data_IF_019192648138
#
_entry.id   IF_019192648138
#
_cell.length_a   1.000
_cell.length_b   1.000
_cell.length_c   1.000
_cell.angle_alpha   90.00
_cell.angle_beta   90.00
_cell.angle_gamma   90.00
#
_symmetry.space_group_name_H-M   'P 1'
#
loop_
_entity.id
_entity.type
_entity.pdbx_description
1 polymer ?
#
# COMPACT_ATOMS: atom_id res chain seq x y z
N UNK A 1 -9.50 -6.48 -15.93
CA UNK A 1 -8.29 -5.70 -15.79
C UNK A 1 -8.20 -4.81 -16.92
N UNK A 2 -8.48 -4.72 -18.05
CA UNK A 2 -9.14 -4.18 -19.19
C UNK A 2 -9.99 -2.69 -18.54
N UNK A 3 -11.08 -3.23 -17.66
CA UNK A 3 -11.86 -1.82 -17.47
C UNK A 3 -11.00 -0.79 -16.34
N UNK A 4 -10.25 -1.53 -15.23
CA UNK A 4 -9.24 -0.48 -14.55
C UNK A 4 -7.92 0.15 -15.26
N UNK A 5 -7.47 -0.43 -16.38
CA UNK A 5 -6.49 0.43 -17.03
C UNK A 5 -6.99 1.15 -17.91
N UNK A 6 -8.15 1.37 -17.90
CA UNK A 6 -8.88 2.63 -19.16
C UNK A 6 -8.77 3.37 -18.51
N UNK A 7 -9.06 3.41 -16.95
CA UNK A 7 -9.55 4.46 -15.82
C UNK A 7 -8.89 5.08 -15.72
N UNK A 8 -7.63 4.91 -15.79
CA UNK A 8 -6.33 5.57 -15.20
C UNK A 8 -5.19 5.94 -16.28
N UNK A 9 -4.77 7.28 -16.35
CA UNK A 9 -3.80 8.64 -17.19
C UNK A 9 -2.48 7.44 -17.05
N UNK A 10 -1.80 6.99 -15.92
CA UNK A 10 -0.62 6.56 -15.55
C UNK A 10 -0.13 5.14 -15.94
N UNK A 11 -1.02 4.33 -16.40
CA UNK A 11 -0.94 3.07 -16.69
C UNK A 11 -0.28 2.56 -18.14
N UNK A 12 1.20 1.49 -17.78
CA UNK A 12 1.59 1.18 -18.50
C UNK A 12 1.47 -0.45 -18.68
N UNK A 13 1.95 -0.99 -20.23
CA UNK A 13 2.02 -2.25 -20.47
C UNK A 13 2.98 -3.01 -19.58
N UNK A 14 2.33 -3.98 -18.84
CA UNK A 14 3.68 -4.94 -18.40
C UNK A 14 4.85 -5.57 -19.56
N UNK A 15 6.25 -5.26 -19.60
CA UNK A 15 7.22 -6.43 -19.83
C UNK A 15 8.26 -6.53 -19.37
N UNK A 16 8.48 -8.02 -19.04
CA UNK A 16 8.70 -8.60 -18.23
C UNK A 16 10.13 -8.69 -18.69
N UNK A 17 11.36 -8.66 -19.01
CA UNK A 17 12.57 -8.89 -19.95
C UNK A 17 13.64 -9.32 -18.39
N UNK A 18 14.72 -9.92 -19.16
CA UNK A 18 16.26 -10.39 -18.63
C UNK A 18 17.52 -9.83 -19.34
N UNK A 19 18.34 -9.34 -18.84
CA UNK A 19 19.78 -8.71 -19.32
C UNK A 19 20.46 -9.37 -17.84
N UNK A 20 21.74 -9.87 -18.77
CA UNK A 20 23.04 -10.32 -17.61
C UNK A 20 22.38 -10.82 -16.81
N UNK A 21 21.62 -11.86 -16.81
CA UNK A 21 20.99 -12.85 -15.48
C UNK A 21 20.24 -11.58 -14.80
N UNK A 22 19.67 -10.99 -14.76
CA UNK A 22 19.29 -9.54 -14.10
C UNK A 22 18.06 -9.25 -14.88
N UNK A 23 16.94 -9.84 -13.99
CA UNK A 23 15.25 -9.57 -14.07
C UNK A 23 14.81 -8.02 -13.89
N UNK A 24 13.98 -7.77 -14.96
CA UNK A 24 13.27 -6.39 -15.08
C UNK A 24 11.94 -6.53 -15.26
N UNK A 25 11.17 -5.30 -14.95
CA UNK A 25 9.96 -4.99 -14.94
C UNK A 25 9.95 -3.77 -15.67
N UNK A 26 9.62 -4.15 -16.99
CA UNK A 26 10.01 -2.94 -17.51
C UNK A 26 11.12 -2.08 -17.42
N UNK A 27 11.45 -1.11 -17.51
CA UNK A 27 13.34 -0.43 -17.17
C UNK A 27 13.48 -0.65 -15.44
N UNK A 28 12.57 -0.89 -14.65
CA UNK A 28 13.12 -1.09 -13.15
C UNK A 28 13.65 -2.67 -13.18
N UNK A 29 15.24 -2.78 -12.49
CA UNK A 29 15.75 -3.50 -12.25
C UNK A 29 15.55 -4.23 -11.06
N UNK A 30 14.93 -5.18 -11.07
CA UNK A 30 14.81 -6.07 -9.63
C UNK A 30 15.72 -6.18 -9.02
N UNK A 31 15.95 -5.95 -7.52
CA UNK A 31 17.45 -5.86 -6.83
C UNK A 31 16.71 -7.10 -5.75
N UNK A 32 15.81 -7.21 -5.07
CA UNK A 32 15.44 -8.15 -4.21
C UNK A 32 13.87 -7.58 -4.30
N UNK A 33 13.28 -9.26 -3.20
CA UNK A 33 11.51 -8.78 -2.41
C UNK A 33 12.20 -8.59 -1.07
N UNK A 34 11.41 -7.12 -1.32
CA UNK A 34 11.39 -6.74 0.43
C UNK A 34 10.31 -7.07 1.38
N UNK A 35 9.28 -7.58 0.97
CA UNK A 35 8.07 -8.81 1.47
C UNK A 35 7.43 -9.08 0.60
N UNK A 36 7.13 -10.65 1.63
CA UNK A 36 5.54 -11.34 0.65
C UNK A 36 4.79 -11.89 1.56
N UNK A 37 3.77 -11.10 0.93
CA UNK A 37 2.51 -11.03 2.25
C UNK A 37 1.97 -12.34 1.24
N UNK A 38 0.71 -13.38 1.69
CA UNK A 38 -0.17 -13.58 0.84
C UNK A 38 -0.72 -13.35 -0.28
N UNK A 39 -1.11 -12.59 -0.20
CA UNK A 39 -1.91 -12.05 -1.91
C UNK A 39 -1.04 -10.87 -2.52
N UNK A 40 -0.17 -10.56 -2.23
CA UNK A 40 0.83 -9.18 -2.68
C UNK A 40 2.40 -9.54 -2.28
N UNK A 41 3.40 -9.27 -3.41
CA UNK A 41 4.65 -9.25 -2.79
C UNK A 41 5.32 -7.92 -3.31
N UNK A 42 6.26 -7.22 -2.41
CA UNK A 42 6.57 -5.85 -2.84
C UNK A 42 8.07 -6.24 -3.51
N UNK A 43 8.77 -5.57 -4.21
CA UNK A 43 10.14 -5.79 -4.72
C UNK A 43 10.68 -4.95 -4.86
N UNK A 44 12.01 -4.62 -4.27
CA UNK A 44 12.94 -3.06 -4.76
C UNK A 44 13.46 -3.30 -5.84
N UNK A 45 13.08 -2.13 -6.83
CA UNK A 45 14.08 -2.43 -7.45
C UNK A 45 14.43 -0.85 -8.14
N UNK A 46 15.42 -0.63 -9.12
CA UNK A 46 16.31 0.30 -9.45
C UNK A 46 15.64 0.60 -10.51
N UNK A 47 16.22 2.01 -10.90
CA UNK A 47 16.26 2.33 -12.21
C UNK A 47 16.46 4.07 -12.26
N UNK A 48 17.50 4.30 -12.94
CA UNK A 48 18.19 5.80 -13.49
C UNK A 48 18.49 6.13 -12.16
N UNK A 49 19.55 5.41 -11.26
CA UNK A 49 20.24 5.28 -10.02
C UNK A 49 19.10 5.94 -8.89
N UNK A 50 17.44 5.54 -8.93
CA UNK A 50 16.93 5.90 -8.00
C UNK A 50 16.49 4.62 -7.80
N UNK A 51 15.78 4.51 -6.23
CA UNK A 51 15.22 3.14 -5.63
C UNK A 51 13.39 3.27 -5.45
N UNK A 52 12.71 2.07 -6.10
CA UNK A 52 12.08 2.22 -6.53
C UNK A 52 11.34 0.91 -5.42
N UNK A 53 9.94 0.72 -5.18
CA UNK A 53 9.10 -0.53 -4.50
C UNK A 53 7.83 -0.25 -4.89
N UNK A 54 8.20 -1.70 -5.95
CA UNK A 54 6.81 -2.15 -7.10
C UNK A 54 5.96 -3.42 -6.15
N UNK A 55 4.97 -3.03 -5.78
CA UNK A 55 3.44 -3.91 -5.09
C UNK A 55 3.12 -4.35 -6.08
N UNK A 56 3.50 -5.72 -6.36
CA UNK A 56 2.49 -6.69 -7.40
C UNK A 56 1.71 -7.40 -6.52
N UNK A 57 0.95 -7.97 -7.34
CA UNK A 57 -0.62 -8.15 -7.46
C UNK A 57 -0.68 -9.12 -8.73
N UNK A 58 -1.43 -10.35 -8.13
CA UNK A 58 -1.95 -11.21 -9.55
C UNK A 58 -3.43 -12.08 -9.26
N UNK A 59 -3.80 -11.40 -10.50
CA UNK A 59 -5.60 -11.39 -10.30
C UNK A 59 -6.18 -12.46 -10.10
N UNK A 60 -5.44 -13.64 -11.23
CA UNK A 60 -5.39 -15.43 -10.65
C UNK A 60 -5.47 -15.73 -9.73
N UNK A 61 -4.71 -15.30 -9.02
CA UNK A 61 -4.33 -14.85 -7.49
C UNK A 61 -5.65 -14.89 -6.30
N UNK A 62 -6.37 -13.15 -6.77
CA UNK A 62 -6.58 -12.86 -5.85
C UNK A 62 -8.32 -13.12 -6.08
N UNK A 63 -8.81 -13.58 -7.17
CA UNK A 63 -10.32 -14.29 -7.87
C UNK A 63 -10.63 -15.09 -7.05
N UNK A 64 -9.73 -16.18 -6.61
CA UNK A 64 -9.68 -17.34 -6.17
C UNK A 64 -10.07 -17.27 -5.08
N UNK A 65 -9.81 -16.28 -4.11
CA UNK A 65 -10.16 -15.95 -2.90
C UNK A 65 -11.80 -15.11 -2.59
N UNK A 66 -12.39 -15.74 -2.12
CA UNK A 66 -14.05 -15.10 -1.89
C UNK A 66 -14.58 -15.09 -0.77
N UNK A 67 -15.16 -13.92 -0.03
CA UNK A 67 -16.01 -13.44 0.96
C UNK A 67 -17.17 -13.42 0.97
N UNK A 68 -17.96 -14.13 1.70
CA UNK A 68 -19.01 -13.42 1.68
C UNK A 68 -19.90 -12.19 2.97
N UNK A 69 -20.45 -11.51 2.25
CA UNK A 69 -21.04 -10.20 2.75
C UNK A 69 -22.41 -9.92 3.24
N UNK A 70 -22.75 -9.75 3.65
CA UNK A 70 -24.63 -9.41 3.59
C UNK A 70 -24.45 -7.93 3.00
N UNK A 71 -25.96 -8.40 1.97
CA UNK A 71 -26.00 -7.25 0.73
C UNK A 71 -26.48 -5.98 1.96
N UNK A 72 -26.03 -5.10 1.61
CA UNK A 72 -26.54 -3.65 2.17
C UNK A 72 -28.14 -3.43 2.39
N UNK A 73 -28.92 -3.94 1.12
CA UNK A 73 -30.30 -4.09 1.61
C UNK A 73 -30.72 -5.26 2.41
N UNK A 74 -29.97 -5.82 3.23
CA UNK A 74 -30.41 -7.06 3.59
C UNK A 74 -31.02 -8.37 2.85
N UNK A 75 -31.07 -8.23 1.71
CA UNK A 75 -31.79 -9.30 0.90
C UNK A 75 -30.47 -10.27 0.20
N UNK A 76 -30.26 -11.13 0.48
CA UNK A 76 -29.19 -11.96 -0.42
C UNK A 76 -27.74 -11.90 0.57
N UNK A 77 -26.94 -12.56 -0.48
CA UNK A 77 -25.42 -12.66 0.27
C UNK A 77 -24.93 -12.12 -0.94
N UNK A 78 -23.70 -10.99 -0.81
CA UNK A 78 -22.92 -10.84 -1.58
C UNK A 78 -21.67 -11.45 -1.78
N UNK A 79 -20.72 -11.75 -2.72
CA UNK A 79 -19.70 -12.46 -2.43
C UNK A 79 -18.53 -11.59 -3.39
N UNK A 80 -17.53 -10.98 -2.45
CA UNK A 80 -16.91 -10.04 -2.70
C UNK A 80 -15.08 -10.98 -3.21
N UNK A 81 -14.49 -10.80 -3.83
CA UNK A 81 -13.32 -11.06 -4.37
C UNK A 81 -12.00 -10.77 -3.92
N UNK A 82 -10.80 -10.96 -3.37
CA UNK A 82 -9.44 -9.65 -2.84
C UNK A 82 -9.51 -9.23 -4.79
N UNK A 83 -9.95 -9.61 -5.57
CA UNK A 83 -9.70 -8.79 -6.47
C UNK A 83 -10.52 -7.36 -6.78
N UNK A 84 -11.60 -7.76 -5.85
CA UNK A 84 -12.41 -6.62 -6.16
C UNK A 84 -12.03 -4.98 -4.85
N UNK A 85 -11.38 -6.21 -4.06
CA UNK A 85 -10.30 -5.26 -2.67
C UNK A 85 -9.58 -4.46 -3.42
N UNK A 86 -8.75 -4.90 -4.41
CA UNK A 86 -7.89 -4.34 -5.07
C UNK A 86 -8.28 -3.17 -6.28
N UNK A 87 -9.41 -3.58 -6.39
CA UNK A 87 -10.16 -2.14 -7.01
C UNK A 87 -10.09 -0.89 -6.77
N UNK A 88 -10.46 -1.13 -5.47
CA UNK A 88 -10.76 -0.03 -4.33
C UNK A 88 -9.75 0.38 -4.10
N UNK A 89 -8.80 -0.61 -3.70
CA UNK A 89 -7.05 0.32 -3.36
C UNK A 89 -6.57 1.18 -4.02
N UNK A 90 -6.90 0.39 -6.18
CA UNK A 90 -6.63 1.01 -6.68
C UNK A 90 -6.28 2.55 -7.04
N UNK A 91 -8.31 2.54 -6.92
CA UNK A 91 -8.70 3.70 -7.25
C UNK A 91 -8.72 5.08 -5.84
N UNK A 92 -8.23 4.59 -4.99
CA UNK A 92 -7.81 5.27 -3.32
C UNK A 92 -6.48 5.32 -4.05
N UNK A 93 -5.37 4.62 -4.07
CA UNK A 93 -4.37 5.09 -4.40
C UNK A 93 -3.50 6.09 -5.92
N UNK A 94 -4.56 6.08 -6.71
CA UNK A 94 -4.61 6.64 -7.79
C UNK A 94 -5.16 8.28 -7.46
N UNK A 95 -5.80 8.55 -6.69
CA UNK A 95 -6.30 9.55 -6.24
C UNK A 95 -5.29 10.51 -5.09
N UNK A 96 -4.54 9.74 -5.11
CA UNK A 96 -3.74 10.35 -3.66
C UNK A 96 -2.44 10.71 -3.93
N UNK A 97 -2.53 12.34 -3.46
CA UNK A 97 -1.47 13.09 -4.56
C UNK A 97 -0.55 14.01 -3.40
N UNK A 98 0.28 13.71 -2.40
CA UNK A 98 0.49 14.16 -1.27
C UNK A 98 1.86 13.86 -0.53
N UNK A 99 2.73 14.73 -0.10
CA UNK A 99 4.10 14.73 0.32
C UNK A 99 3.83 13.63 1.56
N UNK A 100 2.80 13.78 2.63
CA UNK A 100 2.83 12.71 3.53
C UNK A 100 2.14 11.68 3.58
N UNK A 101 1.44 11.30 2.23
CA UNK A 101 1.05 10.36 1.49
C UNK A 101 2.35 9.05 0.88
N UNK A 102 2.06 8.01 0.92
CA UNK A 102 3.23 7.17 0.00
C UNK A 102 2.53 7.32 -1.50
N UNK A 103 2.67 7.93 -2.50
CA UNK A 103 1.80 8.12 -3.92
C UNK A 103 2.37 7.49 -5.16
N UNK A 104 1.82 7.29 -5.72
CA UNK A 104 1.70 5.91 -6.92
C UNK A 104 2.14 6.61 -7.98
N UNK A 105 3.70 6.31 -8.61
CA UNK A 105 4.09 7.27 -9.49
C UNK A 105 3.68 6.52 -11.39
N UNK A 106 3.34 5.02 -11.25
CA UNK A 106 2.91 4.40 -12.20
C UNK A 106 2.12 3.04 -11.88
N UNK A 107 1.28 2.96 -12.64
CA UNK A 107 0.96 1.28 -12.59
C UNK A 107 1.19 0.57 -13.97
N UNK A 108 2.35 -0.12 -13.74
CA UNK A 108 2.23 -1.12 -14.33
C UNK A 108 1.66 -2.65 -14.40
N UNK A 109 0.92 -3.12 -15.79
CA UNK A 109 -0.16 -4.19 -16.11
C UNK A 109 0.00 -5.06 -17.46
N UNK A 110 -0.84 -6.04 -17.03
CA UNK A 110 -1.24 -7.10 -18.10
C UNK A 110 -2.79 -7.36 -17.67
N UNK A 111 -2.83 -8.49 -18.34
CA UNK A 111 -4.56 -9.11 -17.83
C UNK A 111 -4.55 -9.92 -16.77
N UNK A 112 -3.11 -9.76 -16.05
CA UNK A 112 -3.00 -10.53 -14.75
C UNK A 112 -2.35 -9.78 -13.97
N UNK A 113 -1.08 -9.63 -13.49
CA UNK A 113 0.10 -8.74 -12.79
C UNK A 113 -0.49 -7.22 -13.06
N UNK A 114 -0.76 -6.73 -11.99
CA UNK A 114 -0.78 -5.69 -11.51
C UNK A 114 0.28 -4.89 -10.57
N UNK A 115 1.73 -3.99 -10.96
CA UNK A 115 2.34 -3.46 -10.12
C UNK A 115 2.45 -2.38 -10.34
N UNK A 116 1.97 -1.25 -8.34
CA UNK A 116 2.04 -0.49 -8.23
C UNK A 116 3.43 0.13 -7.92
N UNK A 117 3.82 1.35 -8.65
CA UNK A 117 5.26 1.66 -8.82
C UNK A 117 5.33 2.99 -7.52
N UNK A 118 6.26 2.89 -6.44
CA UNK A 118 6.18 4.57 -5.75
C UNK A 118 7.96 4.02 -5.06
N UNK A 119 8.38 5.61 -4.79
CA UNK A 119 9.59 5.72 -4.20
C UNK A 119 9.49 4.48 -2.95
N UNK A 120 11.00 4.01 -2.92
CA UNK A 120 11.59 3.16 -2.25
C UNK A 120 11.99 3.93 -0.85
N UNK A 121 11.02 3.56 0.27
CA UNK A 121 11.38 4.35 1.74
C UNK A 121 12.43 3.57 2.10
N UNK A 122 13.85 3.69 2.50
CA UNK A 122 14.83 3.28 2.73
C UNK A 122 15.18 2.72 4.24
N UNK A 123 14.54 3.62 5.26
CA UNK A 123 14.50 3.51 6.51
C UNK A 123 13.51 2.70 7.01
N UNK A 124 12.62 2.03 5.72
CA UNK A 124 11.67 0.94 5.91
C UNK A 124 9.92 1.59 6.97
N UNK A 125 9.76 0.72 7.57
CA UNK A 125 8.90 0.99 8.79
C UNK A 125 9.24 1.64 10.04
N UNK A 126 8.64 2.67 10.73
CA UNK A 126 9.05 3.26 12.12
C UNK A 126 9.23 2.25 12.83
N UNK A 127 8.61 1.28 13.27
CA UNK A 127 8.61 0.57 14.02
C UNK A 127 8.40 -0.85 13.27
N UNK A 128 9.04 -2.01 13.75
CA UNK A 128 9.40 -3.27 13.21
C UNK A 128 8.76 -4.37 13.91
N UNK A 129 7.73 -5.87 14.10
CA UNK A 129 7.51 -6.30 14.39
C UNK A 129 8.12 -7.63 14.54
N UNK A 130 8.55 -8.50 15.89
CA UNK A 130 8.75 -9.78 15.74
C UNK A 130 8.52 -10.43 17.39
N UNK A 131 7.53 -11.19 17.33
CA UNK A 131 6.72 -10.59 18.91
C UNK A 131 7.13 -9.59 19.45
N UNK A 132 7.55 -8.66 19.79
CA UNK A 132 7.53 -7.34 20.25
C UNK A 132 7.97 -6.51 18.62
N UNK A 133 7.89 -4.98 19.47
CA UNK A 133 8.19 -3.90 18.39
C UNK A 133 9.84 -3.39 19.06
N UNK A 134 10.32 -3.27 17.65
CA UNK A 134 11.90 -2.91 17.77
C UNK A 134 12.19 -1.84 16.96
N UNK A 135 13.50 -1.03 16.91
CA UNK A 135 13.75 0.03 15.67
C UNK A 135 14.35 -0.47 14.50
N UNK A 136 15.57 -0.90 15.36
CA UNK A 136 16.85 -1.13 14.18
C UNK A 136 17.11 -2.84 14.24
N UNK A 137 17.03 -3.00 15.37
CA UNK A 137 17.53 -4.78 15.76
C UNK A 137 17.18 -5.08 16.86
N UNK A 138 16.53 -6.67 17.10
CA UNK A 138 15.66 -6.67 18.64
C UNK A 138 16.74 -6.90 19.99
N UNK A 139 17.72 -7.18 19.80
CA UNK A 139 18.87 -7.41 20.76
C UNK A 139 19.40 -5.89 21.14
N UNK A 140 18.61 -4.29 20.52
CA UNK A 140 18.73 -3.34 21.26
C UNK A 140 17.53 -2.84 21.26
N UNK A 141 17.28 -2.95 22.77
CA UNK A 141 16.01 -2.55 23.27
C UNK A 141 16.12 -0.72 23.41
N UNK A 142 16.71 0.24 22.29
CA UNK A 142 16.39 1.20 22.30
C UNK A 142 15.03 1.71 21.33
N UNK A 143 14.56 2.77 22.58
CA UNK A 143 13.53 3.85 22.15
C UNK A 143 13.70 4.57 20.90
N UNK A 144 12.43 4.81 20.25
CA UNK A 144 13.00 6.16 19.75
C UNK A 144 12.74 7.49 20.07
N UNK A 145 13.82 8.48 20.28
CA UNK A 145 13.67 9.39 20.52
C UNK A 145 12.13 10.55 20.81
N UNK A 146 11.90 11.07 21.72
CA UNK A 146 10.82 11.99 22.34
C UNK A 146 10.84 13.18 20.55
N UNK A 147 11.84 13.82 20.77
CA UNK A 147 11.77 14.81 19.57
C UNK A 147 11.63 14.13 18.17
N UNK A 148 12.27 13.31 17.78
CA UNK A 148 11.89 12.16 16.69
C UNK A 148 10.72 12.34 16.35
N UNK A 149 9.73 11.10 17.60
CA UNK A 149 8.15 10.94 17.67
C UNK A 149 7.23 12.09 17.29
N UNK A 150 7.78 13.35 17.65
CA UNK A 150 6.97 14.33 17.65
C UNK A 150 6.78 15.02 16.15
N UNK A 151 8.04 14.63 15.62
CA UNK A 151 7.88 14.73 13.91
C UNK A 151 7.29 14.07 13.02
N UNK A 152 7.63 12.82 13.51
CA UNK A 152 6.93 11.28 12.83
C UNK A 152 5.02 11.68 12.87
N UNK A 153 4.80 11.95 14.25
CA UNK A 153 3.21 12.24 14.73
C UNK A 153 2.97 13.47 13.86
N UNK A 154 3.57 14.07 13.47
CA UNK A 154 3.25 15.60 13.33
C UNK A 154 2.89 15.45 11.25
N UNK A 155 4.15 14.66 10.96
CA UNK A 155 4.12 14.31 9.42
C UNK A 155 2.65 13.41 9.02
N UNK A 156 1.77 12.39 10.07
CA UNK A 156 1.29 11.49 10.20
C UNK A 156 -0.20 12.69 10.40
N UNK A 157 -0.40 13.09 11.08
CA UNK A 157 -1.37 13.78 11.34
C UNK A 157 -1.60 15.07 10.22
N UNK A 158 -0.63 15.41 9.19
CA UNK A 158 -0.21 15.95 8.06
C UNK A 158 -1.04 15.27 6.77
N UNK A 159 -0.89 14.01 7.22
CA UNK A 159 -1.42 13.25 6.05
C UNK A 159 -3.01 13.00 6.19
N UNK A 160 -3.45 13.02 7.68
CA UNK A 160 -5.01 12.47 7.90
C UNK A 160 -5.46 13.55 7.55
N UNK A 161 -4.68 15.00 7.40
CA UNK A 161 -5.67 16.34 7.02
C UNK A 161 -5.91 16.46 5.99
N UNK A 162 -4.72 16.15 4.60
CA UNK A 162 -5.00 15.39 3.87
C UNK A 162 -6.19 14.24 3.40
N UNK A 163 -5.80 13.37 3.66
CA UNK A 163 -7.02 12.21 3.36
C UNK A 163 -8.19 12.10 3.96
N UNK A 164 -9.10 12.84 5.22
CA UNK A 164 -10.03 13.30 5.61
C UNK A 164 -10.35 14.38 4.69
N UNK A 165 -9.31 15.35 4.92
CA UNK A 165 -10.33 17.11 4.72
C UNK A 165 -10.20 17.28 3.07
N UNK A 166 -9.57 16.89 2.52
CA UNK A 166 -9.04 17.01 0.63
C UNK A 166 -9.65 15.79 0.18
N UNK A 167 -9.59 14.78 0.09
CA UNK A 167 -9.62 13.58 0.00
C UNK A 167 -11.08 12.51 -0.09
N UNK A 168 -11.21 12.83 1.39
CA UNK A 168 -13.28 12.05 1.71
C UNK A 168 -12.16 10.80 2.22
N UNK A 169 -11.41 10.17 2.40
CA UNK A 169 -11.18 8.83 2.73
C UNK A 169 -10.55 8.40 4.09
N UNK A 170 -10.72 7.74 4.78
CA UNK A 170 -10.73 7.04 5.86
C UNK A 170 -8.94 5.92 5.64
N UNK A 171 -8.46 6.21 6.27
CA UNK A 171 -7.10 5.26 5.84
C UNK A 171 -7.67 3.51 6.62
N UNK A 172 -8.69 3.67 7.51
CA UNK A 172 -9.11 2.36 8.66
C UNK A 172 -7.76 1.13 8.98
N UNK A 173 -6.58 1.31 8.51
CA UNK A 173 -5.34 0.30 9.30
C UNK A 173 -4.27 1.26 9.44
N UNK A 174 -3.94 1.96 9.92
CA UNK A 174 -2.87 2.95 10.90
C UNK A 174 -1.94 2.18 11.63
N UNK A 175 -1.42 1.95 11.79
CA UNK A 175 -0.23 1.45 12.69
C UNK A 175 1.23 1.22 12.33
N UNK A 176 2.46 0.70 12.95
CA UNK A 176 3.83 1.68 12.56
C UNK A 176 4.32 0.72 11.52
N UNK A 177 3.83 -0.51 11.04
CA UNK A 177 4.31 -1.23 9.41
C UNK A 177 3.52 -0.46 8.48
N UNK A 178 2.58 0.47 8.65
CA UNK A 178 2.42 1.36 7.69
C UNK A 178 2.39 2.87 7.29
N UNK A 179 3.55 3.31 8.63
CA UNK A 179 4.19 4.40 7.99
C UNK A 179 5.88 4.23 7.86
N UNK A 180 6.01 4.91 6.88
CA UNK A 180 7.03 4.58 6.10
C UNK A 180 8.54 5.98 6.58
N UNK A 181 9.58 5.54 6.85
CA UNK A 181 10.34 6.72 6.63
C UNK A 181 11.60 6.30 5.79
N UNK A 182 11.59 7.60 4.85
CA UNK A 182 12.93 7.89 4.47
C UNK A 182 14.45 7.87 4.95
N UNK A 183 15.25 8.11 3.75
CA UNK A 183 16.70 8.45 4.41
C UNK A 183 16.99 9.67 5.16
N UNK A 184 16.42 10.47 4.12
CA UNK A 184 16.38 11.98 4.70
C UNK A 184 15.09 12.56 6.43
N UNK A 185 14.86 11.78 6.57
CA UNK A 185 13.81 11.67 7.70
C UNK A 185 12.48 12.00 7.12
N UNK A 186 11.86 12.04 5.82
CA UNK A 186 10.10 11.74 5.44
C UNK A 186 9.63 10.83 6.16
N UNK A 187 8.60 11.22 6.90
CA UNK A 187 7.48 10.32 6.82
C UNK A 187 6.45 9.88 6.16
N UNK A 188 6.00 8.97 5.26
CA UNK A 188 5.02 9.02 4.55
C UNK A 188 4.00 7.49 5.35
N UNK A 189 2.77 7.88 5.27
CA UNK A 189 1.36 7.08 5.27
C UNK A 189 1.39 6.05 3.95
N UNK A 190 1.24 4.91 4.21
CA UNK A 190 1.14 3.98 3.31
C UNK A 190 0.33 2.91 3.36
N UNK A 191 0.12 2.15 2.49
CA UNK A 191 -1.36 0.64 2.23
C UNK A 191 -2.64 1.16 3.18
N UNK A 192 -3.00 1.64 1.74
CA UNK A 192 -4.15 2.27 1.34
C UNK A 192 -5.71 0.74 1.04
N UNK A 193 -4.90 -0.41 1.29
CA UNK A 193 -5.68 -1.85 1.20
C UNK A 193 -7.14 -2.01 2.01
N UNK A 194 -7.12 -1.38 3.07
CA UNK A 194 -8.30 -1.15 3.90
C UNK A 194 -8.91 -0.23 3.94
N UNK A 195 -8.37 1.08 3.22
CA UNK A 195 -9.17 2.35 3.25
C UNK A 195 -10.53 2.41 2.40
N UNK A 196 -11.28 3.31 2.79
CA UNK A 196 -12.64 3.59 1.95
C UNK A 196 -12.88 4.76 2.00
N UNK A 197 -13.71 5.20 0.74
CA UNK A 197 -14.28 6.70 1.01
C UNK A 197 -15.24 6.82 1.85
N UNK A 198 -15.78 7.91 2.64
CA UNK A 198 -16.85 8.11 3.52
C UNK A 198 -17.83 8.68 3.19
N UNK A 199 -19.04 8.16 3.52
CA UNK A 199 -20.04 8.77 3.19
C UNK A 199 -20.62 9.51 4.32
N UNK A 200 -21.43 10.76 3.68
CA UNK A 200 -21.43 11.86 4.80
C UNK A 200 -20.67 11.98 5.71
N UNK A 201 -19.11 12.12 5.49
CA UNK A 201 -18.32 11.87 6.49
C UNK A 201 -18.38 10.83 7.68
N UNK A 202 -19.03 9.79 7.15
CA UNK A 202 -19.26 8.89 8.16
C UNK A 202 -18.56 7.35 7.54
N UNK A 203 -17.73 6.61 8.16
CA UNK A 203 -17.51 5.84 7.67
C UNK A 203 -18.36 4.31 8.49
N UNK A 204 -18.89 3.51 7.51
CA UNK A 204 -19.39 1.95 8.13
C UNK A 204 -18.52 1.14 8.58
N UNK A 205 -18.59 1.50 9.81
CA UNK A 205 -17.51 0.18 10.38
C UNK A 205 -17.55 -1.26 10.21
N UNK A 206 -16.97 -2.37 10.23
CA UNK A 206 -16.98 -3.66 10.19
C UNK A 206 -16.92 -3.49 11.64
N UNK A 207 -18.04 -4.51 12.53
CA UNK A 207 -18.24 -4.73 14.07
C UNK A 207 -16.63 -5.18 14.08
N UNK A 208 -16.08 -4.45 14.69
CA UNK A 208 -14.56 -5.15 15.15
C UNK A 208 -15.15 -5.53 16.68
N UNK A 209 -15.31 -7.00 17.20
CA UNK A 209 -15.66 -7.31 18.05
C UNK A 209 -15.33 -8.88 18.02
N UNK A 210 -13.80 -9.19 18.71
CA UNK A 210 -13.55 -10.61 19.07
C UNK A 210 -13.84 -10.16 20.37
N UNK A 211 -14.95 -11.49 20.80
CA UNK A 211 -15.77 -11.18 22.36
C UNK A 211 -14.40 -11.58 23.15
N UNK A 212 -14.24 -10.80 24.37
CA UNK A 212 -13.61 -10.80 25.14
C UNK A 212 -13.62 -9.69 26.37
#
# INVERSE_FOLDING_TARGET
>A
MRDILKEYTNVTHLIMSKRENQKYVNNYKILKTVSEGKYSKVLLCEMGGKLYALKKYEKKLLTKKREFHKSSSGEGIKIISKYDDLKKELKIITDIKNEYCLCCEEIIANYDEVYIVSKYMENECILKYDHFFFVLNKEETTFVPIPVIKCMIKNVLQSFLYIHAKKNICHRDVKPSNILLGKNGETKLCDFGESQYMTNKKVFGTKVGSNT
#
